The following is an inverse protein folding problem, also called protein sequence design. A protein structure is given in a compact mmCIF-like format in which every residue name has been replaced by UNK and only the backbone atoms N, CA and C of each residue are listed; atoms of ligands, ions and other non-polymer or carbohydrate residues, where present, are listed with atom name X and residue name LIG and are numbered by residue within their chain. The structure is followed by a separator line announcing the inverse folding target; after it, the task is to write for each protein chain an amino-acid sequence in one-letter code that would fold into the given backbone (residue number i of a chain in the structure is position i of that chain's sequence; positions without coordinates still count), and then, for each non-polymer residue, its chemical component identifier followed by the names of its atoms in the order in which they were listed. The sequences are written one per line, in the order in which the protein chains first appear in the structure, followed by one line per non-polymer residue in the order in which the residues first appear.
data_IF_116149036738
#
_entry.id   IF_116149036738
#
_cell.length_a   1.000
_cell.length_b   1.000
_cell.length_c   1.000
_cell.angle_alpha   90.00
_cell.angle_beta   90.00
_cell.angle_gamma   90.00
#
_symmetry.space_group_name_H-M   'P 1'
#
loop_
_entity.id
_entity.type
_entity.pdbx_description
1 polymer ?
#
# COMPACT_ATOMS: atom_id res chain seq x y z
N UNK A 1 33.04 -79.07 4.32
CA UNK A 1 32.54 -77.88 3.67
C UNK A 1 31.29 -77.35 3.75
N UNK A 2 30.96 -76.24 4.44
CA UNK A 2 29.73 -75.36 5.14
C UNK A 2 29.02 -74.71 3.84
N UNK A 3 28.16 -75.03 3.34
CA UNK A 3 26.67 -74.15 2.41
C UNK A 3 26.38 -72.94 3.70
N UNK A 4 26.34 -72.07 3.80
CA UNK A 4 26.14 -70.91 4.42
C UNK A 4 24.44 -70.72 3.20
N UNK A 5 23.08 -70.70 4.13
CA UNK A 5 21.91 -70.20 3.43
C UNK A 5 21.57 -68.67 3.48
N UNK A 6 21.84 -68.07 2.42
CA UNK A 6 21.37 -66.61 2.80
C UNK A 6 19.46 -66.33 2.46
N UNK A 7 19.31 -66.26 3.39
CA UNK A 7 18.16 -65.31 3.15
C UNK A 7 17.68 -64.54 3.14
N UNK A 8 17.33 -63.64 1.42
CA UNK A 8 17.39 -62.70 1.15
C UNK A 8 15.83 -61.63 2.12
N UNK A 9 16.03 -61.04 2.50
CA UNK A 9 14.56 -60.21 3.40
C UNK A 9 14.62 -59.19 2.29
N UNK A 10 13.81 -59.11 1.36
CA UNK A 10 12.85 -57.81 0.74
C UNK A 10 11.99 -57.23 1.41
N UNK A 11 12.41 -56.01 1.50
CA UNK A 11 11.71 -55.16 2.89
C UNK A 11 10.84 -54.26 2.18
N UNK A 12 9.79 -54.56 1.58
CA UNK A 12 8.88 -53.86 0.76
C UNK A 12 8.78 -52.74 1.76
N UNK A 13 9.25 -51.35 1.83
CA UNK A 13 8.54 -50.44 2.25
C UNK A 13 7.57 -49.66 1.41
N UNK A 14 6.26 -50.15 2.18
CA UNK A 14 4.97 -49.86 1.76
C UNK A 14 4.78 -48.31 1.71
N UNK A 15 4.96 -47.40 1.68
CA UNK A 15 5.27 -45.53 1.73
C UNK A 15 3.61 -45.78 1.58
N UNK A 16 2.79 -45.10 2.89
CA UNK A 16 2.21 -44.65 2.66
C UNK A 16 1.64 -43.64 2.09
N UNK A 17 0.77 -43.69 1.19
CA UNK A 17 0.29 -42.34 0.40
C UNK A 17 -0.69 -41.81 1.36
N UNK A 18 -0.32 -40.57 1.83
CA UNK A 18 -1.37 -39.50 2.51
C UNK A 18 -1.91 -39.38 1.31
N UNK A 19 -3.53 -38.94 1.38
CA UNK A 19 -4.19 -38.66 0.48
C UNK A 19 -3.97 -37.41 0.03
N UNK A 20 -3.83 -37.28 -0.64
CA UNK A 20 -2.96 -36.43 -1.68
C UNK A 20 -4.41 -35.29 -1.60
N UNK A 21 -4.79 -34.35 -0.47
CA UNK A 21 -5.19 -33.14 -0.48
C UNK A 21 -5.61 -32.77 -1.56
N UNK A 22 -7.33 -32.76 -2.15
CA UNK A 22 -7.72 -32.77 -3.45
C UNK A 22 -7.45 -31.26 -3.63
N UNK A 23 -6.96 -30.64 -5.23
CA UNK A 23 -6.37 -29.12 -5.10
C UNK A 23 -7.60 -28.38 -4.85
N UNK A 24 -7.04 -27.54 -3.62
CA UNK A 24 -8.27 -26.85 -2.78
C UNK A 24 -8.75 -25.71 -4.54
N UNK A 25 -9.86 -25.84 -4.95
CA UNK A 25 -10.21 -25.37 -5.90
C UNK A 25 -10.30 -23.38 -5.49
N UNK A 26 -9.36 -23.04 -6.41
CA UNK A 26 -8.87 -21.47 -6.11
C UNK A 26 -10.17 -21.02 -6.92
N UNK A 27 -10.43 -20.20 -6.43
CA UNK A 27 -11.66 -19.00 -6.24
C UNK A 27 -11.41 -17.66 -6.65
N UNK A 28 -10.19 -17.37 -6.43
CA UNK A 28 -9.51 -15.86 -6.95
C UNK A 28 -7.88 -15.74 -6.22
N UNK A 29 -7.70 -14.54 -6.62
CA UNK A 29 -6.15 -14.02 -6.07
C UNK A 29 -6.12 -12.91 -5.25
N UNK A 30 -5.15 -12.49 -4.46
CA UNK A 30 -4.76 -11.62 -3.63
C UNK A 30 -3.17 -10.90 -3.63
N UNK A 31 -3.29 -9.56 -4.34
CA UNK A 31 -1.87 -9.45 -4.34
C UNK A 31 -1.78 -8.03 -2.91
N UNK A 32 -0.61 -8.10 -2.26
CA UNK A 32 -0.32 -7.49 -0.95
C UNK A 32 0.47 -6.57 -1.38
N UNK A 33 0.87 -5.42 -1.56
CA UNK A 33 2.01 -4.37 -1.28
C UNK A 33 2.44 -4.18 -0.17
N UNK A 34 3.95 -4.93 0.23
CA UNK A 34 4.92 -4.18 1.49
C UNK A 34 5.56 -3.63 1.05
N UNK A 35 5.86 -2.32 1.94
CA UNK A 35 7.36 -1.46 1.76
C UNK A 35 7.68 -1.39 3.32
N UNK A 36 9.35 -1.82 2.72
CA UNK A 36 9.64 -1.40 4.09
C UNK A 36 10.45 -0.25 4.77
N UNK A 37 9.56 0.42 5.60
CA UNK A 37 9.80 1.68 6.17
C UNK A 37 11.43 2.01 6.24
N UNK A 38 11.70 3.19 5.75
CA UNK A 38 12.92 3.74 6.12
C UNK A 38 13.84 2.60 5.48
N UNK A 39 13.83 2.01 4.65
CA UNK A 39 14.59 1.15 3.96
C UNK A 39 14.99 1.41 2.82
N UNK A 40 16.73 1.47 1.79
CA UNK A 40 16.69 0.99 0.64
C UNK A 40 16.35 0.06 -0.14
N UNK A 41 15.79 -1.10 0.72
CA UNK A 41 15.19 -2.09 -0.21
C UNK A 41 13.82 -1.82 -0.95
N UNK A 42 13.75 -2.68 -1.91
CA UNK A 42 12.12 -2.42 -2.93
C UNK A 42 11.30 -2.44 -2.16
N UNK A 43 10.37 -2.05 -2.57
CA UNK A 43 8.79 -2.57 -2.18
C UNK A 43 8.68 -4.03 -2.56
N UNK A 44 7.86 -4.87 -1.59
CA UNK A 44 7.58 -6.55 -2.44
C UNK A 44 6.23 -6.31 -2.56
N UNK A 45 6.09 -7.36 -3.70
CA UNK A 45 4.72 -7.73 -3.64
C UNK A 45 4.77 -8.85 -3.16
N UNK A 46 3.27 -9.16 -2.50
CA UNK A 46 2.91 -11.10 -1.95
C UNK A 46 1.71 -11.16 -2.85
N UNK A 47 2.19 -12.26 -3.26
CA UNK A 47 0.57 -13.01 -4.02
C UNK A 47 0.14 -14.52 -2.92
N UNK A 48 -1.38 -14.22 -2.98
CA UNK A 48 -1.86 -15.90 -2.37
C UNK A 48 -3.24 -16.00 -3.52
N UNK A 49 -3.30 -17.13 -3.39
CA UNK A 49 -4.65 -17.85 -3.57
C UNK A 49 -5.40 -17.77 -2.59
N UNK A 50 -7.16 -17.62 -3.17
CA UNK A 50 -7.98 -18.30 -2.29
C UNK A 50 -8.96 -19.33 -2.42
N UNK A 51 -9.01 -20.31 -1.68
CA UNK A 51 -9.50 -21.58 -2.24
C UNK A 51 -11.18 -21.16 -1.64
N UNK A 52 -12.26 -22.34 -2.09
CA UNK A 52 -13.67 -22.17 -1.97
C UNK A 52 -13.74 -22.05 -0.68
N UNK A 53 -13.09 -22.20 0.45
CA UNK A 53 -13.41 -22.16 1.82
C UNK A 53 -13.07 -20.65 2.46
N UNK A 54 -12.32 -19.81 1.34
CA UNK A 54 -11.51 -18.59 1.97
C UNK A 54 -10.28 -18.92 2.54
N UNK A 55 -9.82 -20.27 2.46
CA UNK A 55 -8.34 -20.38 3.15
C UNK A 55 -7.07 -19.45 1.64
N UNK A 56 -6.21 -18.77 2.62
CA UNK A 56 -5.01 -17.82 1.78
C UNK A 56 -4.00 -19.12 1.83
N UNK A 57 -3.24 -19.07 0.30
CA UNK A 57 -2.18 -19.89 0.01
C UNK A 57 -1.76 -19.29 -0.89
N UNK A 58 -0.60 -19.24 0.19
CA UNK A 58 1.43 -18.18 -0.92
C UNK A 58 0.93 -18.93 -2.30
N UNK A 59 1.43 -17.73 -3.10
CA UNK A 59 1.48 -18.34 -4.52
C UNK A 59 3.29 -18.68 -4.61
N UNK A 60 3.29 -19.74 -5.40
CA UNK A 60 5.18 -20.28 -5.53
C UNK A 60 5.50 -18.56 -6.75
N UNK A 61 6.82 -18.25 -6.02
CA UNK A 61 7.59 -17.31 -6.78
C UNK A 61 7.76 -15.49 -6.63
N UNK A 62 6.31 -15.87 -5.06
CA UNK A 62 6.38 -14.32 -4.63
C UNK A 62 7.00 -14.62 -2.77
N UNK A 63 7.69 -13.23 -2.49
CA UNK A 63 7.71 -12.09 -2.90
C UNK A 63 8.36 -12.17 -3.88
N UNK A 64 8.13 -10.78 -4.83
CA UNK A 64 8.41 -9.92 -6.22
C UNK A 64 8.50 -8.74 -5.73
N UNK A 65 10.19 -8.70 -5.93
CA UNK A 65 10.17 -6.75 -6.36
C UNK A 65 9.69 -6.64 -7.26
N UNK A 66 9.13 -5.11 -6.60
CA UNK A 66 8.60 -4.08 -7.98
C UNK A 66 9.32 -3.54 -8.59
N UNK A 67 10.85 -3.55 -8.40
CA UNK A 67 12.05 -2.72 -8.59
C UNK A 67 11.75 -0.97 -8.42
N UNK A 68 11.20 -0.53 -7.25
CA UNK A 68 11.31 0.57 -7.04
C UNK A 68 10.74 0.74 -5.83
N UNK A 69 11.46 2.10 -5.03
CA UNK A 69 11.20 2.12 -3.26
C UNK A 69 9.91 3.09 -3.20
N UNK A 70 9.51 2.81 -1.96
CA UNK A 70 8.29 3.57 -1.95
C UNK A 70 7.75 3.83 -0.04
N UNK A 71 7.33 4.65 0.33
CA UNK A 71 6.85 4.69 1.89
C UNK A 71 5.25 4.32 2.11
N UNK A 72 5.15 4.25 3.18
CA UNK A 72 3.61 4.08 3.18
C UNK A 72 2.68 5.00 3.76
N UNK A 73 3.13 6.26 3.07
CA UNK A 73 2.34 7.65 2.79
C UNK A 73 1.18 8.03 1.93
N UNK A 74 1.04 6.74 1.33
CA UNK A 74 -0.42 7.09 0.24
C UNK A 74 -1.12 5.86 0.48
N UNK A 75 -2.30 5.97 -0.47
CA UNK A 75 -3.44 4.77 -0.44
C UNK A 75 -4.11 4.45 -1.63
N UNK A 76 -4.64 3.64 -1.94
CA UNK A 76 -4.78 2.90 -3.27
C UNK A 76 -3.47 3.00 -3.98
N UNK A 77 -2.67 2.80 -3.59
CA UNK A 77 -0.93 2.71 -4.30
C UNK A 77 -0.57 1.21 -4.90
N UNK A 78 -1.72 -0.20 -5.37
CA UNK A 78 -1.84 -0.89 -5.92
C UNK A 78 -3.45 -1.11 -6.00
N UNK A 79 -3.27 -1.59 -7.61
CA UNK A 79 -4.48 -1.58 -8.37
C UNK A 79 -4.58 -2.68 -9.47
N UNK A 80 -6.11 -3.64 -9.47
CA UNK A 80 -5.82 -4.57 -10.41
C UNK A 80 -7.19 -4.15 -11.13
N UNK A 81 -6.41 -3.90 -12.22
CA UNK A 81 -7.04 -3.81 -13.47
C UNK A 81 -8.18 -5.55 -13.76
N UNK A 82 -9.46 -5.28 -13.43
CA UNK A 82 -9.80 -6.83 -13.62
C UNK A 82 -10.41 -7.37 -14.99
N UNK A 83 -10.53 -6.12 -15.97
CA UNK A 83 -10.84 -6.21 -17.24
C UNK A 83 -10.16 -6.46 -18.32
N UNK A 84 -8.81 -6.26 -18.31
CA UNK A 84 -7.77 -6.83 -18.98
C UNK A 84 -6.85 -7.35 -18.17
N UNK A 85 -6.91 -7.57 -16.77
CA UNK A 85 -5.90 -8.43 -15.97
C UNK A 85 -4.59 -7.96 -15.67
N UNK A 86 -4.92 -6.79 -15.55
CA UNK A 86 -3.08 -6.15 -15.05
C UNK A 86 -3.09 -5.36 -13.62
N UNK A 87 -2.21 -5.94 -13.10
CA UNK A 87 -1.56 -5.44 -12.07
C UNK A 87 -0.81 -3.81 -11.58
N UNK A 88 -1.19 -3.02 -10.90
CA UNK A 88 0.12 -1.59 -11.05
C UNK A 88 0.51 -1.61 -9.77
N UNK A 89 1.72 -1.58 -9.19
CA UNK A 89 2.01 -0.94 -8.29
C UNK A 89 3.06 0.49 -8.38
N UNK A 90 2.70 1.15 -7.46
CA UNK A 90 3.30 2.53 -7.20
C UNK A 90 4.08 2.88 -6.29
N UNK A 91 5.29 2.96 -6.64
CA UNK A 91 6.96 3.51 -6.21
C UNK A 91 7.09 5.00 -5.79
N UNK A 92 6.47 5.15 -4.66
CA UNK A 92 6.83 6.79 -4.93
C UNK A 92 7.84 7.55 -4.53
N UNK A 93 8.57 6.75 -3.77
CA UNK A 93 10.43 7.50 -3.42
C UNK A 93 11.08 7.18 -4.65
N UNK A 94 10.89 6.25 -5.53
CA UNK A 94 11.74 5.66 -6.89
C UNK A 94 10.99 6.53 -8.11
N UNK A 95 9.48 7.16 -7.92
CA UNK A 95 8.94 8.05 -9.07
C UNK A 95 8.25 7.14 -9.83
N UNK A 96 8.09 6.25 -9.85
CA UNK A 96 7.71 5.23 -10.97
C UNK A 96 6.61 4.32 -10.47
N UNK A 97 5.89 3.70 -11.45
CA UNK A 97 4.75 2.49 -11.44
C UNK A 97 4.74 1.22 -12.02
N UNK A 98 5.46 0.03 -11.33
CA UNK A 98 5.36 -0.72 -11.87
C UNK A 98 3.99 -1.67 -12.16
N UNK A 99 4.35 -2.53 -13.49
CA UNK A 99 3.12 -3.42 -14.75
C UNK A 99 3.36 -4.78 -14.28
N UNK A 100 2.12 -5.61 -14.11
CA UNK A 100 2.33 -6.97 -14.98
C UNK A 100 1.24 -7.25 -15.24
N UNK A 101 1.42 -8.25 -15.92
CA UNK A 101 0.05 -8.89 -16.47
C UNK A 101 -0.11 -9.99 -15.48
N UNK A 102 -1.69 -10.63 -14.99
CA UNK A 102 -1.35 -11.39 -14.37
C UNK A 102 -2.43 -13.05 -15.24
N UNK A 103 -2.14 -13.93 -14.45
CA UNK A 103 -1.81 -15.08 -15.24
C UNK A 103 -3.34 -15.60 -14.41
N UNK A 104 -4.43 -15.37 -14.48
CA UNK A 104 -5.96 -15.63 -14.46
C UNK A 104 -6.11 -17.17 -13.67
N UNK A 105 -5.45 -18.16 -14.25
CA UNK A 105 -5.58 -19.40 -13.67
C UNK A 105 -4.33 -19.55 -12.68
N UNK A 106 -3.34 -19.17 -12.52
CA UNK A 106 -2.29 -19.42 -11.85
C UNK A 106 -1.80 -18.18 -10.54
N UNK A 107 -2.17 -17.35 -10.49
CA UNK A 107 -2.30 -15.74 -10.17
C UNK A 107 -0.46 -15.57 -10.17
N UNK A 108 -0.01 -16.02 -11.24
CA UNK A 108 1.52 -15.39 -11.84
C UNK A 108 1.59 -13.96 -12.38
N UNK A 109 2.65 -13.58 -11.87
CA UNK A 109 2.42 -12.42 -12.50
C UNK A 109 3.59 -11.94 -13.66
N UNK A 110 3.46 -11.41 -14.47
CA UNK A 110 4.47 -11.20 -15.75
C UNK A 110 5.02 -9.95 -15.95
N UNK A 111 6.11 -9.34 -15.98
CA UNK A 111 6.26 -7.43 -16.25
C UNK A 111 5.70 -7.00 -17.85
N UNK A 112 5.08 -6.24 -17.84
CA UNK A 112 4.72 -5.53 -19.04
C UNK A 112 5.82 -4.88 -19.36
N UNK A 113 5.85 -4.93 -21.22
CA UNK A 113 7.08 -3.87 -22.20
C UNK A 113 7.29 -2.99 -21.50
N UNK A 114 5.70 -2.02 -21.24
CA UNK A 114 5.92 -0.54 -20.82
C UNK A 114 6.42 -0.67 -18.80
N UNK A 115 6.82 -1.42 -18.41
CA UNK A 115 7.03 -1.37 -17.04
C UNK A 115 8.53 -1.11 -16.54
N UNK A 116 9.03 -0.08 -15.78
CA UNK A 116 8.05 0.76 -15.05
C UNK A 116 7.90 1.81 -15.98
N UNK A 117 6.79 2.52 -15.57
CA UNK A 117 6.00 3.62 -16.39
C UNK A 117 6.77 4.91 -15.09
N UNK A 118 7.19 5.44 -15.90
CA UNK A 118 8.30 6.96 -15.06
C UNK A 118 7.80 7.95 -15.00
N UNK A 119 7.08 8.39 -13.91
CA UNK A 119 6.26 9.64 -13.47
C UNK A 119 7.29 10.83 -13.48
N UNK A 120 6.47 12.09 -13.53
CA UNK A 120 6.75 13.58 -13.84
C UNK A 120 7.77 13.49 -12.60
N UNK A 121 8.86 14.47 -12.68
CA UNK A 121 10.57 14.54 -11.95
C UNK A 121 10.05 15.46 -10.89
N UNK A 122 9.95 15.08 -9.43
CA UNK A 122 9.77 15.36 -8.16
C UNK A 122 8.36 15.17 -7.88
N UNK A 123 7.12 14.75 -8.93
CA UNK A 123 5.94 14.09 -8.65
C UNK A 123 5.53 13.10 -7.33
N UNK A 124 5.18 13.69 -6.16
CA UNK A 124 5.37 12.42 -5.45
C UNK A 124 3.71 11.84 -5.21
N UNK A 125 3.67 10.93 -6.34
CA UNK A 125 2.62 10.02 -5.97
C UNK A 125 2.15 9.35 -5.27
N UNK A 126 0.58 9.59 -5.04
CA UNK A 126 -0.13 9.45 -3.24
C UNK A 126 -1.41 8.16 -3.91
N UNK A 127 -2.11 7.65 -4.68
CA UNK A 127 -3.07 6.95 -4.97
C UNK A 127 -2.82 6.80 -6.88
N UNK A 128 -3.56 5.81 -7.21
CA UNK A 128 -3.38 5.39 -8.85
C UNK A 128 -4.67 4.88 -9.16
N UNK A 129 -5.17 4.92 -10.62
CA UNK A 129 -6.00 4.01 -10.92
C UNK A 129 -6.35 3.99 -12.11
N UNK A 130 -7.30 3.02 -13.10
CA UNK A 130 -7.38 2.69 -14.49
C UNK A 130 -8.51 3.13 -15.39
N UNK A 131 -8.86 3.60 -15.94
CA UNK A 131 -9.94 3.72 -16.43
C UNK A 131 -10.69 2.16 -16.50
N UNK A 132 -12.44 2.10 -16.83
CA UNK A 132 -12.92 0.78 -16.58
C UNK A 132 -12.19 -0.13 -18.15
N UNK A 133 -12.23 0.79 -19.08
CA UNK A 133 -11.39 0.20 -20.50
C UNK A 133 -9.70 0.07 -20.13
N UNK A 134 -9.33 0.38 -19.00
CA UNK A 134 -7.73 0.21 -19.20
C UNK A 134 -7.03 0.76 -19.77
N UNK A 135 -7.41 1.94 -21.05
CA UNK A 135 -6.55 2.51 -22.05
C UNK A 135 -6.11 3.79 -20.82
N UNK A 136 -6.40 4.09 -19.81
CA UNK A 136 -6.00 5.68 -18.81
C UNK A 136 -5.53 4.91 -18.04
N UNK A 137 -4.44 5.15 -17.62
CA UNK A 137 -3.85 4.96 -15.57
C UNK A 137 -3.49 6.96 -15.83
N UNK A 138 -4.14 6.85 -14.69
CA UNK A 138 -3.89 8.01 -13.83
C UNK A 138 -3.41 8.05 -12.36
N UNK A 139 -2.59 8.88 -12.27
CA UNK A 139 -1.50 9.31 -10.90
C UNK A 139 -2.23 10.05 -10.39
N UNK A 140 -2.67 9.79 -9.16
CA UNK A 140 -2.90 11.23 -8.34
C UNK A 140 -1.27 11.90 -7.24
N UNK A 141 -0.73 13.28 -7.11
CA UNK A 141 0.00 13.47 -6.25
C UNK A 141 0.35 14.87 -6.69
N UNK A 142 1.57 15.03 -7.10
CA UNK A 142 1.96 16.56 -7.20
C UNK A 142 3.09 16.51 -6.28
N UNK A 143 3.59 18.39 -5.99
CA UNK A 143 4.33 18.37 -5.45
C UNK A 143 4.05 19.54 -4.41
N UNK A 144 4.61 19.85 -2.82
CA UNK A 144 4.14 20.50 -1.71
C UNK A 144 3.74 21.50 -2.35
N UNK A 145 2.76 22.17 -2.03
CA UNK A 145 1.76 23.56 -2.89
C UNK A 145 1.52 23.34 -4.22
N UNK A 146 1.83 22.33 -4.83
CA UNK A 146 1.37 22.18 -6.46
C UNK A 146 0.63 20.56 -6.38
N UNK A 147 -0.69 20.31 -6.38
CA UNK A 147 -0.96 19.25 -6.13
C UNK A 147 -2.04 19.10 -7.32
N UNK A 148 -1.76 17.57 -8.17
CA UNK A 148 -2.10 17.18 -9.59
C UNK A 148 -2.30 15.77 -9.99
N UNK A 149 -2.74 15.50 -11.13
CA UNK A 149 -2.89 14.50 -11.63
C UNK A 149 -1.61 14.10 -13.07
N UNK A 150 -0.98 12.71 -12.71
CA UNK A 150 -0.02 12.34 -13.68
C UNK A 150 -1.29 11.21 -14.94
N UNK A 151 -1.39 11.94 -16.07
CA UNK A 151 -2.41 10.47 -17.04
C UNK A 151 -1.03 9.89 -17.82
N UNK A 152 -1.59 9.14 -18.14
CA UNK A 152 -0.92 7.96 -19.20
C UNK A 152 -2.03 7.51 -20.13
N UNK A 153 -1.87 7.05 -21.62
CA UNK A 153 -2.26 5.46 -22.10
C UNK A 153 -1.26 4.86 -22.24
N UNK A 154 -2.15 3.80 -22.28
CA UNK A 154 -1.57 2.30 -21.78
C UNK A 154 -1.67 1.84 -23.13
N UNK A 155 -1.06 1.31 -24.03
CA UNK A 155 -0.79 0.67 -25.46
C UNK A 155 -0.73 -1.01 -24.63
N UNK A 156 -0.31 -1.43 -25.77
CA UNK A 156 0.08 -2.83 -25.93
C UNK A 156 1.44 -3.04 -25.62
N UNK A 157 2.46 -2.31 -25.57
CA UNK A 157 4.10 -1.92 -25.52
C UNK A 157 4.53 -0.48 -24.94
N UNK A 158 3.62 -0.08 -24.66
CA UNK A 158 4.11 2.11 -24.44
C UNK A 158 3.19 2.06 -23.16
N UNK A 159 3.61 3.14 -22.30
CA UNK A 159 3.08 4.05 -21.64
C UNK A 159 3.42 4.97 -22.06
N UNK A 160 2.58 5.92 -22.76
CA UNK A 160 2.76 7.09 -23.26
C UNK A 160 1.57 8.44 -22.15
N UNK A 161 2.58 9.22 -21.59
CA UNK A 161 2.11 10.54 -21.24
C UNK A 161 1.07 11.20 -21.68
N UNK A 162 0.32 11.29 -20.91
CA UNK A 162 -0.84 13.00 -22.20
C UNK A 162 -0.39 14.32 -22.42
N UNK A 163 -0.73 14.60 -23.82
CA UNK A 163 -0.58 16.11 -23.78
C UNK A 163 -0.81 16.81 -22.63
N UNK A 164 -0.17 17.59 -21.70
CA UNK A 164 -0.49 18.72 -20.73
C UNK A 164 -0.38 18.03 -19.70
N UNK A 165 -0.08 16.79 -19.63
CA UNK A 165 0.34 15.80 -18.10
C UNK A 165 1.36 16.42 -17.07
N UNK A 166 1.50 16.59 -16.20
CA UNK A 166 0.66 16.66 -15.20
C UNK A 166 -0.28 17.69 -15.38
N UNK A 167 -1.82 17.14 -14.94
CA UNK A 167 -3.21 18.33 -15.11
C UNK A 167 -3.36 19.09 -13.28
N UNK A 168 -3.14 20.51 -12.95
CA UNK A 168 -3.31 20.76 -11.74
C UNK A 168 -4.98 20.07 -11.35
N UNK A 169 -5.33 19.71 -10.31
CA UNK A 169 -6.26 19.39 -9.19
C UNK A 169 -6.63 20.92 -8.76
N UNK A 170 -5.87 21.89 -8.60
CA UNK A 170 -6.59 23.51 -7.55
C UNK A 170 -6.07 23.12 -6.42
N UNK A 171 -6.31 22.87 -5.72
CA UNK A 171 -6.20 22.76 -4.09
C UNK A 171 -6.56 22.15 -2.93
N UNK A 172 -7.45 20.90 -3.94
CA UNK A 172 -7.72 19.56 -3.82
C UNK A 172 -6.19 18.74 -3.84
N UNK A 173 -5.48 17.83 -2.68
CA UNK A 173 -4.47 17.32 -2.84
C UNK A 173 -4.74 15.99 -2.94
N UNK A 174 -4.38 15.38 -3.61
CA UNK A 174 -4.58 13.78 -4.23
C UNK A 174 -4.31 12.95 -2.57
N UNK A 175 -5.11 12.20 -2.67
CA UNK A 175 -4.39 11.18 -1.64
C UNK A 175 -5.13 9.71 -1.88
N UNK A 176 -6.41 9.60 -2.32
CA UNK A 176 -7.43 8.66 -2.84
C UNK A 176 -7.79 8.99 -4.22
N UNK A 177 -7.93 8.28 -5.28
CA UNK A 177 -8.69 8.17 -6.25
C UNK A 177 -9.60 7.08 -7.00
N UNK A 178 -10.36 7.75 -7.85
CA UNK A 178 -11.61 6.83 -8.66
C UNK A 178 -11.65 7.24 -10.15
N UNK A 179 -11.84 6.90 -11.02
CA UNK A 179 -12.61 6.94 -12.19
C UNK A 179 -14.48 6.82 -12.10
N UNK A 180 -15.11 7.77 -12.16
CA UNK A 180 -16.41 6.95 -13.12
C UNK A 180 -16.54 5.57 -13.79
N UNK A 181 -17.65 5.08 -13.17
CA UNK A 181 -18.07 3.55 -14.03
C UNK A 181 -18.33 3.27 -15.58
N UNK A 182 -18.63 4.86 -16.49
CA UNK A 182 -18.24 5.04 -17.98
C UNK A 182 -16.86 5.45 -17.98
N UNK A 183 -15.81 5.39 -17.42
CA UNK A 183 -14.71 6.40 -17.70
C UNK A 183 -14.22 7.82 -18.07
N UNK A 184 -16.29 8.61 -18.02
CA UNK A 184 -15.46 9.68 -18.69
C UNK A 184 -15.13 10.90 -17.54
N UNK A 185 -14.96 10.48 -16.18
CA UNK A 185 -14.74 11.15 -15.04
C UNK A 185 -13.58 10.63 -14.43
N UNK A 186 -12.87 11.69 -13.52
CA UNK A 186 -11.74 11.05 -12.58
C UNK A 186 -12.03 11.96 -11.39
N UNK A 187 -12.12 11.53 -10.71
CA UNK A 187 -12.09 12.15 -8.63
C UNK A 187 -10.97 12.18 -7.85
N UNK A 188 -10.31 12.92 -7.19
CA UNK A 188 -9.66 12.78 -6.22
C UNK A 188 -9.05 14.15 -4.91
N UNK A 189 -9.08 13.63 -4.10
CA UNK A 189 -8.85 14.51 -2.91
C UNK A 189 -8.10 13.66 -1.61
N UNK A 190 -8.13 14.52 -0.94
CA UNK A 190 -8.17 13.68 0.78
C UNK A 190 -6.55 14.21 1.69
N UNK A 191 -6.48 13.62 2.54
CA UNK A 191 -5.57 14.44 3.86
C UNK A 191 -5.09 15.54 3.95
N UNK A 192 -5.85 16.71 3.25
CA UNK A 192 -5.96 17.67 3.73
C UNK A 192 -7.01 18.67 3.19
N UNK A 193 -7.50 19.72 3.33
CA UNK A 193 -8.69 20.73 3.16
C UNK A 193 -10.24 19.41 3.51
N UNK A 194 -10.86 20.20 2.66
CA UNK A 194 -12.16 19.87 2.45
C UNK A 194 -12.82 19.95 1.21
N UNK A 195 -12.19 19.78 0.12
CA UNK A 195 -12.44 19.76 -1.55
C UNK A 195 -11.78 18.37 -1.45
N UNK A 196 -12.35 18.35 -2.99
CA UNK A 196 -11.99 17.25 -3.84
C UNK A 196 -12.42 17.53 -5.51
N UNK A 197 -11.45 17.30 -5.90
CA UNK A 197 -10.99 17.60 -7.55
C UNK A 197 -11.71 16.52 -8.76
N UNK A 198 -12.81 17.05 -9.29
CA UNK A 198 -13.30 16.26 -10.65
C UNK A 198 -12.90 17.04 -12.02
N UNK A 199 -12.47 15.92 -12.72
CA UNK A 199 -11.62 16.25 -14.21
C UNK A 199 -12.37 15.03 -15.05
N UNK A 200 -13.16 16.04 -16.31
CA UNK A 200 -13.36 15.00 -17.55
C UNK A 200 -12.33 14.02 -18.11
N UNK A 201 -12.47 13.07 -18.92
CA UNK A 201 -11.51 12.34 -18.89
C UNK A 201 -11.48 12.20 -20.66
N UNK A 202 -11.18 12.67 -21.92
CA UNK A 202 -10.81 11.67 -23.21
C UNK A 202 -10.40 10.83 -22.89
N UNK A 203 -11.09 9.70 -22.83
CA UNK A 203 -10.43 8.13 -23.13
C UNK A 203 -9.17 7.70 -24.08
N UNK A 204 -9.39 8.80 -25.47
CA UNK A 204 -8.45 8.27 -26.95
C UNK A 204 -7.39 9.09 -26.61
N UNK A 205 -7.16 9.98 -25.76
CA UNK A 205 -5.90 10.63 -25.49
C UNK A 205 -5.50 10.84 -24.54
N UNK A 206 -6.06 10.42 -22.83
CA UNK A 206 -5.27 10.56 -21.56
C UNK A 206 -5.91 11.72 -21.50
N UNK A 207 -5.86 12.68 -21.94
CA UNK A 207 -6.32 14.18 -21.37
C UNK A 207 -6.96 14.42 -20.35
N UNK A 208 -6.61 15.31 -18.92
CA UNK A 208 -7.92 15.59 -18.51
C UNK A 208 -8.10 16.73 -18.11
N UNK A 209 -9.44 17.22 -18.43
CA UNK A 209 -9.84 18.76 -18.48
C UNK A 209 -10.86 18.69 -16.97
N UNK A 210 -10.01 19.78 -16.00
CA UNK A 210 -11.04 20.32 -14.60
C UNK A 210 -12.14 20.27 -15.55
N UNK A 211 -13.30 19.97 -14.03
CA UNK A 211 -14.88 20.23 -14.45
C UNK A 211 -15.32 21.45 -13.44
N UNK A 212 -16.28 22.13 -14.64
CA UNK A 212 -16.83 23.16 -13.99
C UNK A 212 -16.99 23.60 -12.78
N UNK A 213 -16.12 24.14 -11.30
CA UNK A 213 -16.64 24.36 -10.03
C UNK A 213 -15.21 23.35 -9.35
N UNK A 214 -14.80 22.43 -10.20
CA UNK A 214 -13.79 22.09 -9.79
C UNK A 214 -12.48 22.93 -8.65
N UNK A 215 -12.06 22.62 -7.65
CA UNK A 215 -12.68 21.32 -6.68
C UNK A 215 -13.80 21.38 -5.86
N UNK A 216 -13.98 20.93 -5.84
CA UNK A 216 -15.78 20.59 -5.04
C UNK A 216 -15.80 20.83 -3.40
N UNK A 217 -16.44 21.67 -3.05
CA UNK A 217 -16.84 21.55 -1.53
C UNK A 217 -17.25 19.93 -1.15
N UNK A 218 -16.70 19.08 -0.74
CA UNK A 218 -16.91 17.50 0.31
C UNK A 218 -17.58 17.96 1.10
N UNK A 219 -18.24 18.55 1.83
CA UNK A 219 -18.75 18.76 3.23
C UNK A 219 -18.42 18.36 4.35
N UNK A 220 -17.14 17.71 4.53
CA UNK A 220 -16.62 17.23 5.25
C UNK A 220 -14.49 17.33 5.68
N UNK A 221 -13.82 17.09 6.28
CA UNK A 221 -12.36 17.37 6.27
C UNK A 221 -11.58 16.19 5.53
N UNK A 222 -10.86 15.69 5.19
CA UNK A 222 -9.64 15.12 4.61
C UNK A 222 -10.39 14.15 3.90
N UNK A 223 -11.31 14.24 2.58
CA UNK A 223 -12.12 12.65 1.89
C UNK A 223 -11.24 12.07 1.50
N UNK A 224 -11.31 10.84 1.99
CA UNK A 224 -10.70 9.51 1.45
C UNK A 224 -11.84 8.44 0.71
N UNK A 225 -10.78 7.77 0.20
CA UNK A 225 -11.62 5.72 -0.50
C UNK A 225 -12.83 6.29 -1.16
N UNK A 226 -12.49 6.99 -2.34
CA UNK A 226 -13.64 7.49 -3.44
C UNK A 226 -13.60 6.04 -4.46
N UNK A 227 -15.50 6.05 -4.11
CA UNK A 227 -15.69 5.31 -4.58
C UNK A 227 -16.81 5.39 -6.07
N UNK A 228 -16.98 5.24 -7.23
CA UNK A 228 -17.99 5.13 -8.15
C UNK A 228 -18.82 3.78 -8.28
N UNK A 229 -20.36 4.35 -8.54
CA UNK A 229 -21.13 3.26 -9.05
C UNK A 229 -21.76 3.03 -10.77
N UNK A 230 -22.80 2.19 -10.74
CA UNK A 230 -23.34 2.09 -11.94
C UNK A 230 -24.17 3.28 -12.48
N UNK A 231 -24.78 3.76 -11.13
CA UNK A 231 -26.20 4.69 -11.40
C UNK A 231 -25.27 6.19 -10.98
N UNK A 232 -24.09 6.26 -11.22
CA UNK A 232 -23.36 7.68 -11.33
C UNK A 232 -23.49 8.47 -9.81
N UNK A 233 -23.19 7.35 -9.08
CA UNK A 233 -22.98 8.52 -7.40
C UNK A 233 -21.52 7.75 -7.29
N UNK A 234 -21.01 8.67 -6.41
CA UNK A 234 -19.67 9.09 -6.04
C UNK A 234 -19.46 8.93 -4.18
N UNK A 235 -19.06 8.18 -3.94
CA UNK A 235 -19.13 8.18 -2.08
C UNK A 235 -17.60 8.07 -1.60
N UNK A 236 -17.31 8.91 -0.52
CA UNK A 236 -16.02 9.52 0.62
C UNK A 236 -16.24 9.06 1.68
N UNK A 237 -15.35 9.09 2.68
CA UNK A 237 -15.45 9.16 3.84
C UNK A 237 -14.14 10.48 4.58
N UNK A 238 -14.87 10.44 5.91
CA UNK A 238 -13.83 11.76 6.42
C UNK A 238 -12.70 11.40 7.01
N UNK A 239 -11.53 11.32 6.68
CA UNK A 239 -10.39 10.60 7.38
C UNK A 239 -9.04 11.60 8.72
N UNK A 240 -10.62 12.01 9.65
CA UNK A 240 -9.71 13.16 10.53
C UNK A 240 -9.34 12.20 11.92
N UNK A 241 -7.97 12.61 11.70
CA UNK A 241 -6.74 11.98 12.74
C UNK A 241 -7.61 12.97 14.03
N UNK A 242 -7.89 12.80 15.59
CA UNK A 242 -8.00 12.91 16.40
C UNK A 242 -8.71 14.56 16.50
N UNK A 243 -9.01 15.26 15.74
CA UNK A 243 -8.68 16.62 15.99
C UNK A 243 -10.41 17.37 15.72
N UNK A 244 -11.46 16.33 14.97
CA UNK A 244 -13.06 16.65 14.82
C UNK A 244 -13.80 15.50 15.09
N UNK A 245 -14.65 16.18 15.77
CA UNK A 245 -16.14 14.99 16.02
C UNK A 245 -16.57 14.54 15.11
N UNK A 246 -16.25 15.12 14.03
CA UNK A 246 -17.23 15.30 12.70
C UNK A 246 -16.44 13.97 12.02
N UNK A 247 -17.09 12.57 12.28
CA UNK A 247 -17.06 11.54 11.61
C UNK A 247 -18.01 11.16 10.43
N UNK A 248 -18.15 11.24 9.20
CA UNK A 248 -18.70 10.75 8.14
C UNK A 248 -18.83 10.36 7.20
N UNK A 249 -19.67 9.41 6.77
CA UNK A 249 -19.58 9.10 5.51
C UNK A 249 -20.04 10.21 4.29
N UNK A 250 -20.33 10.52 3.07
CA UNK A 250 -20.79 11.41 2.10
C UNK A 250 -21.18 10.93 1.04
N UNK A 251 -22.50 11.26 -0.12
CA UNK A 251 -22.87 10.39 -0.68
C UNK A 251 -23.17 11.97 -1.88
N UNK A 252 -22.09 11.68 -3.78
CA UNK A 252 -23.04 12.57 -4.22
C UNK A 252 -23.37 12.00 -5.45
N UNK A 253 -24.54 12.72 -6.44
CA UNK A 253 -24.80 12.14 -7.76
C UNK A 253 -23.96 13.31 -8.77
N UNK A 254 -23.29 12.46 -9.65
CA UNK A 254 -22.41 13.51 -10.60
C UNK A 254 -23.00 13.44 -12.05
N UNK A 255 -24.08 14.61 -11.75
CA UNK A 255 -24.20 14.08 -13.61
C UNK A 255 -23.81 15.39 -14.54
N UNK A 256 -23.34 14.54 -15.65
CA UNK A 256 -22.05 15.35 -16.57
C UNK A 256 -21.04 15.54 -15.19
N UNK A 257 -21.02 14.35 -14.89
CA UNK A 257 -19.36 14.11 -13.88
C UNK A 257 -19.35 15.06 -12.86
N UNK A 258 -20.83 16.17 -13.00
CA UNK A 258 -20.28 17.28 -11.45
C UNK A 258 -21.45 17.05 -10.21
N UNK A 259 -20.55 16.85 -8.96
CA UNK A 259 -21.09 16.61 -8.10
C UNK A 259 -22.42 17.19 -7.44
N UNK A 260 -23.35 16.55 -7.08
CA UNK A 260 -24.14 17.49 -6.24
C UNK A 260 -24.41 16.51 -4.96
N UNK A 261 -24.53 17.03 -3.81
CA UNK A 261 -24.58 16.47 -2.38
C UNK A 261 -26.00 15.89 -2.59
N UNK A 262 -26.20 14.69 -2.36
CA UNK A 262 -26.87 14.03 -1.46
C UNK A 262 -27.82 14.26 -0.48
N UNK A 263 -29.26 14.22 -0.31
CA UNK A 263 -29.67 15.01 1.07
C UNK A 263 -29.22 13.69 2.15
N UNK A 264 -29.73 14.95 3.36
CA UNK A 264 -28.73 14.13 4.38
C UNK A 264 -27.21 14.10 4.58
N UNK A 265 -26.92 14.33 3.14
CA UNK A 265 -25.38 14.84 3.88
C UNK A 265 -25.17 15.55 4.74
N UNK A 266 -23.86 15.41 5.16
CA UNK A 266 -23.23 14.32 5.83
C UNK A 266 -23.70 12.92 7.02
N UNK A 267 -23.53 11.99 6.35
CA UNK A 267 -24.46 10.71 7.10
C UNK A 267 -23.09 10.21 8.17
N UNK A 268 -23.67 10.21 9.01
CA UNK A 268 -22.99 9.83 10.96
C UNK A 268 -22.31 8.52 10.12
N UNK A 269 -20.82 7.99 10.74
CA UNK A 269 -20.37 7.43 10.96
C UNK A 269 -19.97 6.82 12.82
N UNK A 270 -20.09 5.74 12.76
CA UNK A 270 -19.87 5.26 14.62
C UNK A 270 -18.09 4.72 14.47
N UNK A 271 -17.60 4.26 13.72
CA UNK A 271 -16.17 4.01 13.53
C UNK A 271 -15.34 5.28 13.62
N UNK A 272 -14.59 4.66 14.75
CA UNK A 272 -13.10 5.84 15.20
C UNK A 272 -12.29 6.75 14.27
N UNK A 273 -11.81 6.07 13.33
CA UNK A 273 -10.91 6.59 11.86
C UNK A 273 -11.22 5.62 10.85
N UNK A 274 -12.72 6.22 9.75
CA UNK A 274 -12.54 5.52 9.02
C UNK A 274 -10.96 6.37 8.04
N UNK A 275 -10.64 4.69 7.11
CA UNK A 275 -9.53 5.11 6.66
C UNK A 275 -9.74 4.92 4.90
N UNK A 276 -10.43 3.91 4.33
CA UNK A 276 -10.42 4.21 2.81
C UNK A 276 -12.02 3.04 2.96
N UNK A 277 -12.52 3.03 1.77
CA UNK A 277 -13.65 2.79 1.13
C UNK A 277 -13.92 2.04 -0.13
N UNK A 278 -14.87 0.93 -0.11
CA UNK A 278 -14.96 -0.10 -1.38
C UNK A 278 -16.34 -0.09 -1.68
N UNK A 279 -17.12 -0.42 -2.59
CA UNK A 279 -18.56 -0.33 -3.19
C UNK A 279 -18.17 -1.91 -3.45
N UNK A 280 -19.18 -2.81 -3.14
CA UNK A 280 -19.73 -4.27 -3.12
C UNK A 280 -20.40 -4.05 -4.28
N UNK A 281 -20.37 -5.37 -4.88
CA UNK A 281 -21.22 -5.45 -6.07
C UNK A 281 -23.19 -5.52 -6.31
N UNK A 282 -23.12 -5.70 -4.87
CA UNK A 282 -24.80 -5.34 -4.84
C UNK A 282 -25.13 -3.92 -4.08
N UNK A 283 -24.12 -2.75 -4.20
CA UNK A 283 -24.45 -1.66 -4.25
C UNK A 283 -24.34 -0.79 -2.23
N UNK A 284 -23.82 -1.56 -1.78
CA UNK A 284 -23.26 -1.10 -0.47
C UNK A 284 -21.89 -0.88 -0.51
N UNK A 285 -22.01 0.27 -0.10
CA UNK A 285 -20.75 1.43 0.09
C UNK A 285 -19.94 0.97 1.92
N UNK A 286 -18.55 0.16 1.55
CA UNK A 286 -18.25 -1.06 3.01
C UNK A 286 -16.92 0.15 3.24
N UNK A 287 -16.96 0.31 4.70
CA UNK A 287 -15.72 1.43 5.20
C UNK A 287 -14.84 0.81 6.00
N UNK A 288 -13.66 1.04 5.70
CA UNK A 288 -12.99 0.31 6.85
C UNK A 288 -12.37 1.04 7.60
N UNK A 289 -11.98 1.14 8.81
CA UNK A 289 -11.65 1.71 10.24
C UNK A 289 -10.36 1.23 11.07
N UNK A 290 -9.56 2.31 11.63
CA UNK A 290 -8.53 1.57 12.28
C UNK A 290 -9.26 1.22 13.48
N UNK A 291 -8.69 0.63 14.27
CA UNK A 291 -9.46 0.15 15.96
C UNK A 291 -8.47 1.09 16.51
N UNK A 292 -8.59 2.29 16.59
CA UNK A 292 -7.68 3.20 17.73
C UNK A 292 -7.81 2.36 19.40
N UNK A 293 -6.83 2.44 19.64
CA UNK A 293 -6.18 1.28 20.88
C UNK A 293 -6.85 2.38 21.94
N UNK A 294 -8.03 2.40 22.51
CA UNK A 294 -8.47 3.22 23.96
C UNK A 294 -7.90 2.10 24.93
N UNK A 295 -7.20 2.96 25.70
CA UNK A 295 -6.56 2.69 27.11
C UNK A 295 -7.59 2.18 28.07
N UNK A 296 -9.09 1.61 27.88
CA UNK A 296 -10.25 2.11 28.92
C UNK A 296 -10.10 0.72 29.13
N UNK A 297 -9.65 0.13 30.28
CA UNK A 297 -10.00 -0.34 31.86
C UNK A 297 -11.17 -1.56 31.39
N UNK A 298 -11.23 -2.22 30.65
CA UNK A 298 -12.16 -3.57 30.46
C UNK A 298 -10.83 -4.78 30.66
N UNK A 299 -11.64 -5.14 31.89
CA UNK A 299 -10.60 -6.82 32.43
C UNK A 299 -10.29 -7.89 31.11
N UNK A 300 -9.80 -7.42 30.59
CA UNK A 300 -9.25 -9.09 29.96
C UNK A 300 -9.52 -9.43 30.88
N UNK A 301 -10.33 -10.93 30.53
CA UNK A 301 -10.02 -12.37 31.29
C UNK A 301 -8.33 -12.51 30.87
N UNK A 302 -7.99 -13.31 32.12
CA UNK A 302 -6.31 -13.69 32.17
C UNK A 302 -6.11 -14.61 31.16
N UNK A 303 -5.78 -15.21 30.38
CA UNK A 303 -5.43 -15.56 29.24
C UNK A 303 -4.70 -16.72 29.99
N UNK A 304 -5.19 -18.13 29.71
CA UNK A 304 -4.47 -19.39 30.60
C UNK A 304 -3.05 -19.54 30.60
N UNK A 305 -2.86 -19.93 31.87
CA UNK A 305 -1.28 -19.59 31.95
C UNK A 305 -1.12 -21.37 31.45
N UNK A 306 -0.36 -21.41 30.38
CA UNK A 306 0.17 -22.82 30.33
C UNK A 306 0.76 -23.30 30.81
N UNK A 307 0.51 -24.44 31.72
CA UNK A 307 1.65 -24.62 33.08
C UNK A 307 3.03 -24.73 32.95
N UNK A 308 3.92 -24.08 33.07
CA UNK A 308 5.02 -24.33 32.63
C UNK A 308 5.70 -25.88 33.37
N UNK A 309 6.28 -26.51 32.28
CA UNK A 309 6.83 -28.15 33.12
C UNK A 309 8.37 -28.02 33.68
N UNK A 310 7.36 -28.28 35.38
CA UNK A 310 8.62 -28.40 36.47
C UNK A 310 9.22 -29.49 35.56
N UNK A 311 10.56 -29.77 35.99
CA UNK A 311 11.47 -30.72 36.15
C UNK A 311 11.90 -31.32 37.16
N UNK A 312 11.87 -32.17 37.77
CA UNK A 312 12.00 -31.93 39.05
C UNK A 312 13.75 -32.17 39.51
N UNK A 313 13.71 -31.65 40.51
CA UNK A 313 15.45 -31.82 41.31
C UNK A 313 15.50 -32.93 41.59
N UNK A 314 16.91 -33.18 40.78
CA UNK A 314 17.70 -34.36 41.47
C UNK A 314 19.10 -34.22 41.01
N UNK A 315 20.16 -34.60 42.07
CA UNK A 315 21.49 -35.25 41.42
C UNK A 315 22.49 -34.01 41.26
N UNK A 316 23.84 -34.46 42.33
CA UNK A 316 24.87 -33.48 41.83
C UNK A 316 25.73 -34.83 41.78
N UNK A 317 26.14 -34.41 40.46
CA UNK A 317 27.42 -35.05 40.35
C UNK A 317 28.08 -34.97 38.84
N UNK A 318 29.58 -35.06 38.97
CA UNK A 318 30.47 -34.78 37.34
C UNK A 318 30.89 -34.10 36.56
N UNK A 319 31.89 -32.66 36.61
CA UNK A 319 32.68 -32.49 36.14
C UNK A 319 31.95 -31.94 34.45
N UNK A 320 32.96 -31.18 33.89
CA UNK A 320 34.43 -30.18 33.70
C UNK A 320 34.30 -29.33 33.82
N UNK A 321 35.31 -28.25 33.73
CA UNK A 321 35.36 -26.87 33.60
C UNK A 321 36.48 -26.46 31.75
N UNK A 322 35.43 -25.87 31.05
CA UNK A 322 36.35 -25.50 30.19
C UNK A 322 37.85 -24.42 30.58
N UNK A 323 38.84 -24.68 29.98
CA UNK A 323 40.19 -24.28 30.62
C UNK A 323 39.99 -22.58 29.90
N UNK A 324 40.70 -22.01 30.18
CA UNK A 324 41.45 -20.32 29.76
C UNK A 324 42.21 -21.20 29.30
N UNK A 325 43.01 -20.30 27.96
CA UNK A 325 44.37 -19.79 27.44
C UNK A 325 44.42 -18.27 27.42
N UNK A 326 45.65 -18.30 27.43
CA UNK A 326 46.60 -16.79 27.92
C UNK A 326 47.47 -15.79 27.02
N UNK A 327 47.50 -14.72 27.44
CA UNK A 327 48.76 -13.66 27.28
C UNK A 327 49.71 -13.54 26.58
N UNK A 328 50.24 -12.92 25.71
CA UNK A 328 50.61 -11.71 25.77
C UNK A 328 50.54 -11.18 23.97
N UNK A 329 51.44 -9.95 23.62
CA UNK A 329 51.98 -8.84 24.51
C UNK A 329 51.92 -6.98 23.45
N UNK A 330 51.62 -6.05 24.13
CA UNK A 330 52.16 -4.69 23.39
C UNK A 330 51.30 -4.22 22.37
N UNK A 331 51.72 -3.01 21.73
CA UNK A 331 52.72 -1.59 22.33
C UNK A 331 51.72 -0.73 22.18
N UNK A 332 52.38 0.49 23.02
CA UNK A 332 51.36 1.75 23.31
C UNK A 332 51.34 2.55 21.23
N UNK A 333 50.40 3.82 21.44
CA UNK A 333 50.39 4.96 22.48
C UNK A 333 49.38 5.74 22.53
N UNK A 334 48.57 6.29 23.34
CA UNK A 334 48.73 7.96 22.95
C UNK A 334 48.63 8.74 23.90
N UNK A 335 48.80 10.11 24.30
CA UNK A 335 48.44 10.88 25.58
C UNK A 335 47.41 12.26 24.85
N UNK A 336 46.66 12.44 25.29
CA UNK A 336 45.74 13.68 25.78
C UNK A 336 46.53 14.45 26.73
N UNK A 337 47.23 16.04 26.42
CA UNK A 337 47.33 16.79 27.26
C UNK A 337 47.27 18.91 26.37
N UNK A 338 47.13 20.00 26.79
CA UNK A 338 45.89 20.63 27.35
C UNK A 338 46.37 21.92 27.39
N UNK A 339 44.82 22.57 27.35
CA UNK A 339 44.51 24.22 28.40
C UNK A 339 45.04 25.28 27.74
N UNK A 340 44.06 25.91 27.59
CA UNK A 340 44.34 27.48 27.48
C UNK A 340 45.37 28.48 26.13
N UNK A 341 44.37 29.38 26.11
CA UNK A 341 45.05 30.48 25.36
C UNK A 341 43.85 31.50 24.83
N UNK A 342 43.76 32.80 25.19
CA UNK A 342 42.92 33.57 25.05
C UNK A 342 43.05 34.98 23.76
N UNK A 343 41.89 34.83 23.02
CA UNK A 343 41.81 36.12 22.24
C UNK A 343 40.36 36.35 21.61
N UNK A 344 40.05 37.41 21.79
CA UNK A 344 38.75 38.35 21.23
C UNK A 344 39.31 38.70 19.77
N UNK A 345 38.39 38.41 18.90
CA UNK A 345 38.12 39.50 17.40
C UNK A 345 36.70 39.69 16.89
N UNK A 346 36.15 40.24 17.57
CA UNK A 346 34.36 40.81 16.33
C UNK A 346 34.38 41.88 15.52
N UNK A 347 33.98 41.36 14.36
CA UNK A 347 33.74 42.65 13.22
C UNK A 347 32.26 42.46 12.79
N UNK A 348 31.84 43.45 12.64
CA UNK A 348 30.47 44.23 12.93
C UNK A 348 30.16 45.17 11.91
N UNK A 349 29.02 45.27 10.68
CA UNK A 349 28.73 45.78 9.69
C UNK A 349 27.63 45.55 8.94
N UNK A 350 26.94 46.48 8.53
CA UNK A 350 25.40 47.06 8.85
C UNK A 350 24.24 46.98 8.31
N UNK A 351 23.02 46.67 8.43
CA UNK A 351 22.28 46.46 8.03
C UNK A 351 22.00 48.14 6.79
N UNK A 352 21.16 47.73 5.69
CA UNK A 352 21.28 48.65 4.58
C UNK A 352 20.00 50.31 5.06
N UNK A 353 20.12 51.23 4.42
CA UNK A 353 20.13 52.49 4.48
C UNK A 353 18.69 52.90 3.41
N UNK A 354 17.38 53.34 4.15
CA UNK A 354 16.24 54.28 3.28
C UNK A 354 15.79 53.02 2.21
#
# INVERSE_FOLDING_TARGET
MQFKRYTLAVSIILGALLPARAAAQTVGFVYGLARPSFSPEPNSLYGVAVDATGQLIPLAGFPILTGGNGEPSGAEMVFYDIAVGRLYALNNVSNTVSAWSVNHTTGALTSLPFSPIALPAGFQGSCLSLDPSGSVLVVGGGSFGNPGVASYRIGASTATPAAGSPFSTGTAAPFSCTFSRDGQFFYTGGRSGSVFAGLSVDQSTGILTPLAGSPFNSGVIYPVGYQTDSAGRLFAVANGYGASPNRWLVAFTTSGGIPTAVAGNPFPNPQVEPTHGLLHPAGYYLTTARMSASPDRARAPRSPQWPARRFPPGGRQGAPTPRRWSTARAVSSSPRTATHGTSRSSVSIPPPAH
#
